data_IF_242886691026
#
_entry.id   IF_242886691026
#
_cell.length_a   1.000
_cell.length_b   1.000
_cell.length_c   1.000
_cell.angle_alpha   90.00
_cell.angle_beta   90.00
_cell.angle_gamma   90.00
#
_symmetry.space_group_name_H-M   'P 1'
#
loop_
_entity.id
_entity.type
_entity.pdbx_description
1 polymer ?
#
# COMPACT_ATOMS: atom_id res chain seq x y z
N UNK A 1 -3.30 18.46 5.47
CA UNK A 1 -2.14 17.64 5.39
C UNK A 1 -1.42 18.43 4.40
N UNK A 2 -0.66 19.22 4.76
CA UNK A 2 0.14 20.60 3.53
C UNK A 2 1.48 20.52 3.31
N UNK A 3 2.37 18.86 3.93
CA UNK A 3 3.78 19.23 4.43
C UNK A 3 4.70 18.99 2.91
N UNK A 4 4.08 18.54 1.72
CA UNK A 4 5.20 18.20 0.73
C UNK A 4 5.09 18.81 -0.77
N UNK A 5 4.29 19.53 -0.64
CA UNK A 5 3.66 20.26 -2.07
C UNK A 5 4.42 20.92 -2.32
N UNK A 6 5.59 21.75 -1.33
CA UNK A 6 6.65 22.12 -1.94
C UNK A 6 7.87 21.58 -2.42
N UNK A 7 8.39 20.36 -2.23
CA UNK A 7 9.15 19.88 -2.79
C UNK A 7 9.05 19.52 -4.83
N UNK A 8 7.60 19.61 -5.09
CA UNK A 8 6.83 19.47 -6.71
C UNK A 8 7.32 21.25 -7.07
N UNK A 9 7.74 21.95 -6.75
CA UNK A 9 7.99 23.28 -6.67
C UNK A 9 9.54 23.87 -6.68
N UNK A 10 10.26 22.50 -6.29
CA UNK A 10 11.94 22.96 -6.54
C UNK A 10 12.26 22.67 -8.43
N UNK A 11 12.82 23.59 -8.80
CA UNK A 11 13.19 23.20 -9.73
C UNK A 11 14.30 22.39 -9.82
N UNK A 12 14.10 21.40 -11.18
CA UNK A 12 14.68 19.99 -11.16
C UNK A 12 14.47 18.89 -10.75
N UNK A 13 13.59 19.59 -9.70
CA UNK A 13 12.71 17.51 -8.20
C UNK A 13 11.85 17.06 -9.95
N UNK A 14 11.46 18.05 -10.75
CA UNK A 14 9.85 17.78 -11.02
C UNK A 14 10.51 16.34 -12.21
N UNK A 15 11.60 17.05 -12.92
CA UNK A 15 12.19 16.02 -13.83
C UNK A 15 12.87 14.73 -13.47
N UNK A 16 13.25 14.92 -11.58
CA UNK A 16 13.96 13.57 -11.18
C UNK A 16 13.03 12.21 -11.18
N UNK A 17 13.64 11.51 -11.22
CA UNK A 17 12.79 9.68 -11.55
C UNK A 17 11.98 9.83 -10.16
N UNK A 18 12.34 10.09 -9.04
CA UNK A 18 11.42 9.81 -8.19
C UNK A 18 9.96 10.95 -8.52
N UNK A 19 10.02 11.98 -8.85
CA UNK A 19 8.53 12.92 -9.69
C UNK A 19 8.47 12.19 -10.59
N UNK A 20 8.69 11.54 -11.37
CA UNK A 20 8.10 10.82 -12.61
C UNK A 20 6.90 8.98 -11.65
N UNK A 21 8.11 8.95 -10.82
CA UNK A 21 7.86 7.55 -9.96
C UNK A 21 6.01 7.76 -9.93
N UNK A 22 6.54 8.68 -8.60
CA UNK A 22 5.28 9.72 -8.15
C UNK A 22 3.93 9.60 -9.13
N UNK A 23 4.32 10.23 -10.10
CA UNK A 23 3.05 11.00 -10.93
C UNK A 23 2.32 9.04 -11.81
N UNK A 24 3.30 8.43 -11.61
CA UNK A 24 3.03 7.36 -11.72
C UNK A 24 1.97 6.59 -10.99
N UNK A 25 2.32 6.68 -10.10
CA UNK A 25 1.85 5.83 -8.92
C UNK A 25 0.07 6.95 -9.00
N UNK A 26 -0.05 8.35 -8.77
CA UNK A 26 -0.86 8.95 -8.96
C UNK A 26 -1.89 8.55 -9.57
N UNK A 27 -1.17 8.28 -11.10
CA UNK A 27 -2.38 7.90 -12.47
C UNK A 27 -2.81 6.86 -11.76
N UNK A 28 -1.99 5.51 -11.06
CA UNK A 28 -2.73 4.12 -10.63
C UNK A 28 -4.17 4.29 -9.56
N UNK A 29 -3.76 5.31 -8.48
CA UNK A 29 -4.71 5.95 -7.80
C UNK A 29 -5.79 6.31 -8.03
N UNK A 30 -6.09 7.15 -9.39
CA UNK A 30 -7.22 7.90 -9.91
C UNK A 30 -7.56 6.90 -11.21
N UNK A 31 -7.15 5.94 -11.36
CA UNK A 31 -7.74 4.72 -11.91
C UNK A 31 -8.34 4.01 -11.48
N UNK A 32 -8.45 3.63 -9.68
CA UNK A 32 -9.48 3.43 -8.80
C UNK A 32 -10.83 3.30 -8.42
N UNK A 33 -11.61 2.69 -8.59
CA UNK A 33 -12.94 3.33 -8.22
C UNK A 33 -13.11 3.21 -6.36
N UNK A 34 -14.23 4.21 -6.13
CA UNK A 34 -14.24 4.23 -4.76
C UNK A 34 -14.76 3.09 -3.93
N UNK A 35 -15.38 1.94 -4.53
CA UNK A 35 -15.15 0.60 -4.01
C UNK A 35 -13.91 0.21 -4.15
N UNK A 36 -12.86 0.05 -4.65
CA UNK A 36 -11.85 0.07 -4.89
C UNK A 36 -10.90 0.40 -3.90
N UNK A 37 -10.77 1.65 -3.72
CA UNK A 37 -10.06 2.59 -2.31
C UNK A 37 -10.53 1.86 -1.31
N UNK A 38 -12.10 1.83 -1.20
CA UNK A 38 -12.43 1.64 0.50
C UNK A 38 -11.95 -0.45 0.73
N UNK A 39 -12.36 -0.82 -0.67
CA UNK A 39 -12.07 -2.41 -0.13
C UNK A 39 -10.67 -2.15 -1.32
N UNK A 40 -9.49 -2.74 -0.92
CA UNK A 40 -8.59 -3.31 -2.03
C UNK A 40 -8.93 -4.62 -2.45
N UNK A 41 -9.24 -5.28 -1.66
CA UNK A 41 -9.35 -7.08 -2.08
C UNK A 41 -10.68 -7.44 -2.94
N UNK A 42 -11.03 -5.94 -3.61
CA UNK A 42 -11.58 -6.82 -4.99
C UNK A 42 -10.51 -6.13 -6.37
N UNK A 43 -9.47 -5.57 -5.82
CA UNK A 43 -8.08 -5.27 -7.21
C UNK A 43 -8.01 -6.55 -7.71
N UNK A 44 -8.45 -7.58 -7.92
CA UNK A 44 -8.05 -8.75 -8.94
C UNK A 44 -8.64 -9.02 -9.84
N UNK A 45 -7.80 -10.06 -10.79
CA UNK A 45 -8.41 -10.72 -12.35
C UNK A 45 -8.82 -9.02 -13.15
N UNK A 46 -10.22 -9.07 -13.51
CA UNK A 46 -10.85 -8.22 -14.59
C UNK A 46 -10.33 -6.83 -14.07
N UNK A 47 -10.32 -6.16 -12.78
CA UNK A 47 -10.31 -5.15 -11.40
C UNK A 47 -8.84 -4.12 -12.06
N UNK A 48 -7.83 -5.75 -11.89
CA UNK A 48 -6.71 -5.27 -11.98
C UNK A 48 -5.73 -4.66 -12.87
N UNK A 49 -6.57 -5.73 -14.05
CA UNK A 49 -6.35 -5.65 -15.90
C UNK A 49 -7.25 -4.17 -15.93
N UNK A 50 -7.97 -3.67 -15.95
CA UNK A 50 -8.87 -2.19 -16.09
C UNK A 50 -8.08 -1.26 -15.80
N UNK A 51 -7.58 -1.15 -14.26
CA UNK A 51 -6.89 -0.14 -13.76
C UNK A 51 -5.46 -0.01 -14.48
N UNK A 52 -5.20 -1.07 -14.58
CA UNK A 52 -3.50 -1.12 -15.35
C UNK A 52 -3.62 -0.81 -17.05
N UNK A 53 -4.82 -0.95 -17.35
CA UNK A 53 -5.00 -0.24 -19.06
C UNK A 53 -5.58 1.31 -19.05
N UNK A 54 -6.57 1.79 -17.50
CA UNK A 54 -6.88 2.99 -17.55
C UNK A 54 -5.13 3.85 -16.94
N UNK A 55 -4.96 3.42 -16.34
CA UNK A 55 -3.41 3.65 -15.42
C UNK A 55 -2.14 4.00 -16.16
N UNK A 56 -2.17 3.20 -17.88
CA UNK A 56 -1.11 2.89 -18.80
C UNK A 56 0.10 2.46 -17.81
N UNK A 57 -0.24 1.76 -16.83
CA UNK A 57 0.87 1.21 -16.14
C UNK A 57 0.51 -0.02 -16.24
N UNK A 58 2.26 -1.17 -16.10
CA UNK A 58 1.74 -2.75 -15.99
C UNK A 58 1.05 -2.91 -14.84
N UNK A 59 0.73 -4.40 -15.23
CA UNK A 59 0.05 -4.74 -13.96
C UNK A 59 1.09 -4.99 -12.61
N UNK A 60 2.20 -5.15 -13.00
CA UNK A 60 3.23 -5.39 -11.97
C UNK A 60 3.46 -4.46 -11.42
N UNK A 61 3.56 -2.99 -12.00
CA UNK A 61 3.54 -1.85 -11.12
C UNK A 61 2.54 -1.12 -10.09
N UNK A 62 1.09 -1.98 -11.21
CA UNK A 62 -0.22 -1.42 -9.92
C UNK A 62 -0.04 -2.31 -8.92
N UNK A 63 0.33 -3.81 -8.94
CA UNK A 63 0.62 -4.61 -7.73
C UNK A 63 1.89 -4.09 -6.88
N UNK A 64 2.76 -3.29 -7.27
CA UNK A 64 4.14 -2.75 -6.66
C UNK A 64 3.48 -1.65 -6.14
N UNK A 65 2.56 -0.68 -5.99
CA UNK A 65 1.50 0.04 -5.51
C UNK A 65 0.99 -0.11 -4.69
N UNK A 66 0.18 -1.26 -4.79
CA UNK A 66 -0.90 -2.07 -3.84
C UNK A 66 0.07 -2.37 -2.34
N UNK A 67 1.24 -2.65 -2.82
CA UNK A 67 2.08 -3.39 -2.14
C UNK A 67 2.48 -2.51 -0.72
N UNK A 68 2.93 -1.08 -1.42
CA UNK A 68 3.73 -0.17 -0.72
C UNK A 68 2.59 0.72 0.02
N UNK A 69 0.99 0.30 -0.78
CA UNK A 69 0.20 0.62 0.72
C UNK A 69 0.05 -0.43 1.80
N UNK A 70 0.37 -1.73 1.40
CA UNK A 70 -0.16 -2.75 3.12
C UNK A 70 1.16 -2.29 3.59
N UNK A 71 2.69 -1.95 3.16
CA UNK A 71 3.87 -1.57 3.65
C UNK A 71 3.26 -0.26 4.98
N UNK A 72 2.56 0.78 4.26
CA UNK A 72 2.29 1.96 4.86
C UNK A 72 1.41 1.63 6.33
N UNK A 73 0.14 1.31 5.57
CA UNK A 73 -1.12 1.11 6.45
C UNK A 73 -0.36 -0.26 7.90
N UNK A 74 0.11 -1.07 7.02
CA UNK A 74 1.33 -1.93 8.37
C UNK A 74 1.98 -1.14 9.40
N UNK A 75 2.87 0.24 8.77
CA UNK A 75 3.57 1.07 9.83
C UNK A 75 3.13 1.75 10.55
N UNK A 76 1.70 2.19 10.15
CA UNK A 76 0.77 3.18 10.83
C UNK A 76 -0.23 2.72 11.61
N UNK A 77 -0.76 1.43 11.49
CA UNK A 77 -1.30 0.65 12.44
C UNK A 77 -0.23 0.20 13.93
N UNK A 78 1.11 0.61 13.43
CA UNK A 78 1.91 -0.22 14.62
C UNK A 78 2.63 0.97 15.01
N UNK A 79 2.45 1.99 14.30
CA UNK A 79 2.83 3.19 14.99
C UNK A 79 2.09 3.92 16.06
N UNK A 80 0.70 3.75 15.75
CA UNK A 80 -0.65 4.36 16.40
C UNK A 80 -0.48 3.39 17.88
N UNK A 81 -0.43 2.00 17.73
CA UNK A 81 0.12 1.15 19.05
C UNK A 81 0.88 1.50 19.78
N UNK A 82 1.87 1.83 19.23
CA UNK A 82 3.64 2.51 20.20
C UNK A 82 3.02 3.55 21.04
N UNK A 83 1.82 4.29 20.33
CA UNK A 83 1.72 5.60 20.27
C UNK A 83 0.55 5.74 21.83
N UNK A 84 -0.48 4.22 21.46
CA UNK A 84 -1.54 4.08 22.64
C UNK A 84 -1.09 3.68 23.91
N UNK A 85 0.05 2.78 23.69
CA UNK A 85 0.85 2.09 24.86
C UNK A 85 1.87 2.91 25.70
N UNK A 86 1.75 4.03 24.97
CA UNK A 86 2.67 4.90 26.00
C UNK A 86 3.88 5.00 25.80
N UNK A 87 4.36 3.97 24.61
CA UNK A 87 6.57 3.91 23.76
C UNK A 87 6.79 5.37 23.15
N UNK A 88 7.80 5.50 23.32
CA UNK A 88 8.37 6.34 22.26
C UNK A 88 8.09 6.20 20.72
N UNK A 89 7.94 6.81 20.13
CA UNK A 89 7.67 6.97 18.86
C UNK A 89 8.86 7.06 18.00
N UNK A 90 9.24 6.23 17.19
CA UNK A 90 10.74 6.43 16.28
C UNK A 90 10.81 7.51 16.13
N UNK A 91 12.15 8.23 15.77
CA UNK A 91 12.22 9.56 15.21
C UNK A 91 12.76 9.44 14.04
N UNK A 92 13.52 8.56 13.54
CA UNK A 92 13.45 8.16 12.28
C UNK A 92 12.87 6.64 11.82
N UNK A 93 12.88 6.73 10.08
CA UNK A 93 12.13 5.68 9.23
C UNK A 93 12.89 4.29 9.70
N UNK A 94 13.89 4.42 10.06
CA UNK A 94 14.80 3.21 10.09
C UNK A 94 14.90 2.60 11.63
N UNK A 95 14.78 3.38 12.39
CA UNK A 95 14.69 3.04 13.32
C UNK A 95 12.90 2.82 13.40
N UNK A 96 12.16 3.19 12.68
CA UNK A 96 10.24 2.62 13.37
C UNK A 96 10.67 0.79 12.27
N UNK A 97 11.34 0.88 11.24
CA UNK A 97 11.67 -0.29 10.74
C UNK A 97 12.40 -0.98 11.02
N UNK A 98 13.43 -1.43 11.99
CA UNK A 98 14.03 -1.87 12.62
C UNK A 98 12.93 -2.32 14.36
N UNK A 99 12.95 -1.54 14.74
CA UNK A 99 11.31 -1.77 16.18
C UNK A 99 10.01 -2.79 15.47
N UNK A 100 10.21 -2.46 14.59
CA UNK A 100 8.42 -3.14 13.92
C UNK A 100 9.15 -4.32 13.31
N UNK A 101 10.48 -4.51 13.05
CA UNK A 101 10.73 -6.11 12.40
C UNK A 101 10.67 -6.80 13.68
N UNK A 102 11.40 -6.36 15.26
CA UNK A 102 11.58 -6.93 15.58
C UNK A 102 10.00 -7.17 16.84
N UNK A 103 9.57 -6.79 16.46
CA UNK A 103 7.91 -6.72 17.34
C UNK A 103 7.32 -7.76 16.83
N UNK A 104 7.08 -8.77 17.73
CA UNK A 104 6.21 -10.59 17.87
C UNK A 104 4.56 -10.20 17.08
N UNK A 105 4.38 -8.86 17.95
CA UNK A 105 2.87 -9.26 17.40
C UNK A 105 2.88 -8.41 15.49
N UNK A 106 3.88 -7.98 14.91
CA UNK A 106 3.83 -7.28 13.47
C UNK A 106 3.31 -8.97 12.91
N UNK A 107 3.71 -9.65 13.29
CA UNK A 107 3.07 -11.05 12.72
C UNK A 107 1.76 -11.36 12.72
N UNK A 108 1.24 -10.97 13.53
CA UNK A 108 -0.46 -10.80 13.41
C UNK A 108 -0.79 -10.29 12.81
N UNK A 109 -0.45 -9.26 12.43
CA UNK A 109 -1.11 -7.77 11.59
C UNK A 109 -1.09 -7.98 10.36
N UNK A 110 0.13 -8.77 9.75
CA UNK A 110 0.35 -9.51 8.36
C UNK A 110 -0.28 -10.74 8.17
N UNK A 111 -0.82 -11.94 9.36
CA UNK A 111 -1.95 -12.52 8.85
C UNK A 111 -3.81 -12.24 9.25
N UNK A 112 -3.78 -10.71 9.87
CA UNK A 112 -4.99 -10.44 9.39
C UNK A 112 -5.00 -9.57 8.10
N UNK A 113 -4.00 -9.22 7.22
CA UNK A 113 -4.27 -8.38 6.19
C UNK A 113 -4.30 -9.65 5.39
N UNK A 114 -3.44 -10.81 5.55
CA UNK A 114 -3.39 -11.89 4.53
C UNK A 114 -4.42 -12.87 4.42
N UNK A 115 -6.00 -12.38 5.42
CA UNK A 115 -7.07 -13.10 5.18
C UNK A 115 -7.75 -12.99 4.33
N UNK A 116 -7.61 -12.25 3.26
CA UNK A 116 -7.86 -12.03 2.09
C UNK A 116 -7.63 -13.11 1.27
N UNK A 117 -6.17 -13.81 1.34
CA UNK A 117 -5.87 -14.73 0.87
C UNK A 117 -6.67 -15.99 0.99
N UNK A 118 -7.28 -16.39 2.15
CA UNK A 118 -7.55 -17.64 2.74
C UNK A 118 -9.40 -17.93 1.98
N UNK A 119 -10.11 -16.87 2.13
CA UNK A 119 -11.07 -16.98 1.48
C UNK A 119 -11.27 -17.63 -0.17
N UNK A 120 -10.20 -16.99 -0.69
CA UNK A 120 -10.28 -17.96 -2.05
C UNK A 120 -9.92 -18.68 -1.93
N UNK A 121 -9.38 -20.15 -1.49
CA UNK A 121 -8.87 -20.96 -1.36
C UNK A 121 -10.04 -22.01 -1.59
N UNK A 122 -10.92 -21.45 -0.53
CA UNK A 122 -12.19 -22.20 -0.39
C UNK A 122 -13.52 -21.88 -1.45
N UNK A 123 -13.26 -20.85 -2.20
CA UNK A 123 -13.87 -20.69 -3.33
C UNK A 123 -13.50 -21.49 -4.71
N UNK A 124 -12.37 -21.68 -4.84
CA UNK A 124 -11.44 -22.50 -5.81
C UNK A 124 -11.98 -24.41 -5.71
N UNK A 125 -12.06 -24.69 -4.39
CA UNK A 125 -12.42 -25.95 -4.25
C UNK A 125 -14.10 -26.49 -4.49
N UNK A 126 -14.80 -25.29 -4.84
CA UNK A 126 -16.31 -25.18 -5.13
C UNK A 126 -16.95 -25.18 -6.27
N UNK A 127 -15.85 -24.66 -7.43
CA UNK A 127 -16.53 -24.58 -8.42
C UNK A 127 -15.64 -26.20 -9.62
N UNK A 128 -15.37 -26.86 -9.13
CA UNK A 128 -15.07 -28.23 -9.86
C UNK A 128 -15.54 -29.63 -9.84
N UNK A 129 -16.78 -29.21 -9.60
CA UNK A 129 -17.96 -30.09 -9.96
C UNK A 129 -18.93 -29.86 -11.10
#
# INVERSE_FOLDING_TARGET
MAGEMWKLRVPGFRSSAQAVEYKSMMKVLEALTDEELEDKSLLRGLRLMRVARQSEQPVRFVNQVLSRFDQTAMLHMWLHRQHDEGRALPTTMEEAHERMAADPAVRRYSAGMASSKVIQRRINRRGSL
#
